data_IF_212799053814
#
_entry.id   IF_212799053814
#
_cell.length_a   1.000
_cell.length_b   1.000
_cell.length_c   1.000
_cell.angle_alpha   90.00
_cell.angle_beta   90.00
_cell.angle_gamma   90.00
#
_symmetry.space_group_name_H-M   'P 1'
#
loop_
_entity.id
_entity.type
_entity.pdbx_description
1 polymer ?
#
# COMPACT_ATOMS: atom_id res chain seq x y z
N UNK A 1 -20.94 -48.18 39.05
CA UNK A 1 -20.60 -46.84 39.09
C UNK A 1 -20.51 -46.37 37.65
N UNK A 2 -21.97 -45.67 37.22
CA UNK A 2 -22.19 -44.77 35.98
C UNK A 2 -22.12 -43.22 36.32
N UNK A 3 -20.66 -43.10 35.38
CA UNK A 3 -20.47 -40.96 35.62
C UNK A 3 -20.86 -40.56 35.07
N UNK A 4 -22.14 -39.61 35.43
CA UNK A 4 -23.08 -38.94 34.65
C UNK A 4 -22.22 -37.76 34.29
N UNK A 5 -22.23 -37.42 33.01
CA UNK A 5 -21.56 -36.70 32.20
C UNK A 5 -22.24 -35.22 32.43
N UNK A 6 -21.45 -34.61 32.64
CA UNK A 6 -21.99 -32.96 33.08
C UNK A 6 -22.25 -32.14 31.62
N UNK A 7 -23.48 -32.46 30.90
CA UNK A 7 -23.85 -31.47 29.76
C UNK A 7 -23.68 -29.89 29.90
N UNK A 8 -22.46 -29.32 29.78
CA UNK A 8 -22.90 -27.78 29.70
C UNK A 8 -23.77 -27.13 28.96
N UNK A 9 -24.58 -26.64 29.09
CA UNK A 9 -25.70 -25.54 28.68
C UNK A 9 -24.59 -25.10 28.33
N UNK A 10 -24.75 -24.51 27.17
CA UNK A 10 -23.87 -22.88 26.51
C UNK A 10 -25.22 -22.13 27.17
N UNK A 11 -24.60 -20.92 27.13
CA UNK A 11 -25.85 -19.97 27.78
C UNK A 11 -26.35 -19.27 26.43
N UNK A 12 -27.72 -19.21 26.56
CA UNK A 12 -28.18 -18.88 25.17
C UNK A 12 -27.86 -16.81 25.26
N UNK A 13 -27.20 -16.87 24.14
CA UNK A 13 -27.44 -14.83 24.08
C UNK A 13 -28.42 -14.28 24.18
N UNK A 14 -28.50 -13.29 24.94
CA UNK A 14 -29.35 -12.14 25.08
C UNK A 14 -29.64 -11.72 23.78
N UNK A 15 -31.33 -11.33 24.02
CA UNK A 15 -32.11 -10.93 22.61
C UNK A 15 -31.04 -9.88 21.95
N UNK A 16 -30.74 -9.01 22.46
CA UNK A 16 -30.62 -7.95 22.71
C UNK A 16 -28.84 -7.72 21.70
N UNK A 17 -28.24 -9.07 21.88
CA UNK A 17 -27.12 -9.23 20.93
C UNK A 17 -27.16 -10.12 19.65
N UNK A 18 -28.35 -10.99 19.73
CA UNK A 18 -29.01 -11.74 18.25
C UNK A 18 -29.70 -10.26 17.71
N UNK A 19 -30.38 -9.64 18.11
CA UNK A 19 -31.16 -7.82 17.45
C UNK A 19 -29.38 -7.57 16.76
N UNK A 20 -28.74 -6.92 17.47
CA UNK A 20 -27.94 -6.41 16.97
C UNK A 20 -26.91 -7.19 15.78
N UNK A 21 -26.76 -8.46 16.12
CA UNK A 21 -26.15 -9.29 14.91
C UNK A 21 -26.58 -9.16 13.57
N UNK A 22 -28.18 -9.54 13.56
CA UNK A 22 -28.93 -9.41 12.68
C UNK A 22 -29.07 -8.27 11.44
N UNK A 23 -29.39 -7.12 12.47
CA UNK A 23 -29.16 -5.75 11.95
C UNK A 23 -28.09 -5.38 11.44
N UNK A 24 -26.99 -5.87 11.98
CA UNK A 24 -25.41 -5.66 11.21
C UNK A 24 -25.51 -6.75 10.04
N UNK A 25 -25.76 -8.14 10.05
CA UNK A 25 -25.46 -9.12 9.30
C UNK A 25 -26.75 -8.24 8.38
N UNK A 26 -27.68 -7.76 8.28
CA UNK A 26 -28.69 -7.53 7.16
C UNK A 26 -28.11 -6.55 6.96
N UNK A 27 -27.53 -5.38 7.44
CA UNK A 27 -26.83 -3.94 6.82
C UNK A 27 -25.73 -4.41 5.62
N UNK A 28 -24.91 -5.37 6.00
CA UNK A 28 -23.49 -5.78 5.34
C UNK A 28 -24.10 -6.23 4.31
N UNK A 29 -25.00 -6.85 4.17
CA UNK A 29 -25.87 -7.68 2.80
C UNK A 29 -26.30 -6.83 1.85
N UNK A 30 -27.19 -5.44 2.70
CA UNK A 30 -27.81 -4.89 1.69
C UNK A 30 -26.78 -3.66 1.49
N UNK A 31 -25.86 -3.02 2.14
CA UNK A 31 -25.04 -2.60 1.22
C UNK A 31 -23.52 -3.11 0.00
N UNK A 32 -23.63 -4.81 0.38
CA UNK A 32 -22.99 -5.65 -0.47
C UNK A 32 -23.51 -5.72 -2.06
N UNK A 33 -25.27 -6.06 -2.01
CA UNK A 33 -26.29 -6.20 -2.91
C UNK A 33 -26.33 -4.52 -3.59
N UNK A 34 -26.12 -3.78 -2.52
CA UNK A 34 -26.43 -2.07 -3.61
C UNK A 34 -24.75 -1.99 -4.10
N UNK A 35 -23.65 -2.08 -3.54
CA UNK A 35 -22.50 -1.96 -4.22
C UNK A 35 -23.15 -2.85 -5.33
N UNK A 36 -22.76 -3.95 -5.32
CA UNK A 36 -23.11 -5.05 -6.65
C UNK A 36 -23.81 -4.37 -7.90
N UNK A 37 -24.63 -3.99 -7.39
CA UNK A 37 -25.76 -3.22 -8.59
C UNK A 37 -25.01 -2.14 -9.41
N UNK A 38 -24.15 -1.29 -8.68
CA UNK A 38 -23.84 0.08 -9.00
C UNK A 38 -22.49 -0.92 -9.99
N UNK A 39 -22.35 -1.85 -9.23
CA UNK A 39 -20.59 -2.27 -10.43
C UNK A 39 -20.79 -2.55 -12.05
N UNK A 40 -22.23 -2.74 -12.33
CA UNK A 40 -23.04 -3.36 -13.74
C UNK A 40 -22.05 -4.67 -13.61
N UNK A 41 -22.10 -5.58 -12.52
CA UNK A 41 -21.23 -6.97 -12.63
C UNK A 41 -22.84 -7.95 -13.38
N UNK A 42 -22.55 -7.82 -14.38
CA UNK A 42 -23.15 -8.66 -15.31
C UNK A 42 -22.99 -10.54 -15.79
N UNK A 43 -23.77 -11.69 -14.96
CA UNK A 43 -23.46 -12.65 -15.21
C UNK A 43 -22.17 -12.92 -16.12
N UNK A 44 -23.16 -12.40 -17.34
CA UNK A 44 -22.32 -12.49 -18.69
C UNK A 44 -20.62 -11.97 -18.75
N UNK A 45 -20.36 -11.38 -17.94
CA UNK A 45 -19.09 -10.76 -17.69
C UNK A 45 -18.12 -11.69 -16.56
N UNK A 46 -18.91 -12.32 -15.76
CA UNK A 46 -18.33 -13.28 -14.88
C UNK A 46 -18.13 -14.56 -16.12
N UNK A 47 -19.28 -15.04 -16.36
CA UNK A 47 -18.71 -16.29 -17.42
C UNK A 47 -18.02 -15.77 -18.25
N UNK A 48 -17.94 -15.01 -19.25
CA UNK A 48 -17.00 -14.33 -19.95
C UNK A 48 -15.24 -13.99 -19.43
N UNK A 49 -15.05 -13.85 -18.68
CA UNK A 49 -13.84 -13.79 -17.72
C UNK A 49 -12.88 -14.54 -18.06
N UNK A 50 -12.92 -15.78 -17.81
CA UNK A 50 -12.06 -16.71 -18.18
C UNK A 50 -11.79 -16.78 -19.51
N UNK A 51 -12.60 -16.58 -20.80
CA UNK A 51 -12.36 -16.31 -21.73
C UNK A 51 -11.50 -14.83 -22.63
N UNK A 52 -11.77 -14.27 -21.75
CA UNK A 52 -11.06 -12.55 -21.70
C UNK A 52 -9.74 -12.95 -21.39
N UNK A 53 -9.12 -13.25 -20.56
CA UNK A 53 -8.16 -13.55 -19.90
C UNK A 53 -7.54 -14.80 -20.41
N UNK A 54 -8.13 -15.50 -21.03
CA UNK A 54 -6.90 -16.68 -22.26
C UNK A 54 -6.72 -15.77 -23.21
N UNK A 55 -7.76 -14.74 -23.56
CA UNK A 55 -7.28 -14.05 -24.75
C UNK A 55 -6.32 -12.85 -24.80
N UNK A 56 -6.28 -12.59 -23.38
CA UNK A 56 -5.01 -11.71 -22.90
C UNK A 56 -3.57 -12.65 -22.54
N UNK A 57 -3.79 -13.61 -21.98
CA UNK A 57 -2.45 -14.52 -21.93
C UNK A 57 -2.28 -14.64 -23.83
N UNK A 58 -3.30 -15.01 -24.23
CA UNK A 58 -2.71 -15.55 -25.53
C UNK A 58 -1.95 -14.35 -26.41
N UNK A 59 -2.70 -13.16 -26.45
CA UNK A 59 -1.52 -12.07 -26.49
C UNK A 59 -0.62 -11.32 -26.58
N UNK A 60 -0.02 -12.17 -24.97
CA UNK A 60 1.53 -11.93 -24.86
C UNK A 60 2.37 -13.05 -25.54
N UNK A 61 1.67 -13.93 -25.93
CA UNK A 61 2.26 -14.75 -26.47
C UNK A 61 2.18 -14.68 -27.89
N UNK A 62 2.71 -15.00 -29.30
CA UNK A 62 4.50 -14.95 -28.71
C UNK A 62 5.12 -13.39 -28.19
N UNK A 63 6.15 -13.78 -27.71
CA UNK A 63 7.09 -13.08 -27.07
C UNK A 63 7.84 -12.38 -28.63
N UNK A 64 7.40 -11.32 -28.72
CA UNK A 64 8.82 -10.35 -30.22
C UNK A 64 9.83 -10.48 -30.00
N UNK A 65 10.95 -10.87 -30.33
CA UNK A 65 11.76 -10.86 -29.78
C UNK A 65 13.13 -10.59 -30.89
N UNK A 66 12.31 -9.67 -32.06
CA UNK A 66 12.84 -9.16 -33.56
C UNK A 66 13.98 -7.93 -32.69
N UNK A 67 15.15 -7.54 -33.03
CA UNK A 67 15.96 -6.68 -33.02
C UNK A 67 15.30 -5.11 -33.30
N UNK A 68 14.26 -5.38 -33.33
CA UNK A 68 13.56 -3.93 -33.58
C UNK A 68 12.37 -3.88 -32.26
N UNK A 69 12.16 -5.04 -31.46
CA UNK A 69 12.03 -5.03 -30.34
C UNK A 69 12.58 -4.41 -29.41
N UNK A 70 13.70 -5.58 -28.90
CA UNK A 70 14.73 -5.07 -28.37
C UNK A 70 15.01 -3.56 -28.66
N UNK A 71 15.53 -2.45 -29.55
CA UNK A 71 15.63 -1.16 -29.98
C UNK A 71 14.97 -0.36 -29.20
N UNK A 72 13.44 -1.10 -29.42
CA UNK A 72 12.08 -0.63 -28.30
C UNK A 72 12.54 -0.28 -26.69
N UNK A 73 12.53 -1.29 -26.43
CA UNK A 73 12.54 -2.21 -24.86
C UNK A 73 13.76 -1.46 -24.24
N UNK A 74 15.18 -2.02 -24.71
CA UNK A 74 15.87 -1.60 -23.52
C UNK A 74 16.30 -0.06 -23.32
N UNK A 75 15.80 0.88 -23.92
CA UNK A 75 15.92 2.41 -23.78
C UNK A 75 15.32 2.56 -22.48
N UNK A 76 13.85 1.82 -23.12
CA UNK A 76 12.98 2.09 -21.52
C UNK A 76 12.94 1.31 -20.01
N UNK A 77 13.81 0.15 -20.48
CA UNK A 77 14.07 -0.88 -18.96
C UNK A 77 14.88 0.38 -18.56
N UNK A 78 16.00 1.03 -19.28
CA UNK A 78 16.80 2.04 -18.57
C UNK A 78 16.40 3.26 -18.59
N UNK A 79 15.29 3.95 -18.77
CA UNK A 79 14.63 4.96 -18.52
C UNK A 79 13.98 4.83 -16.74
N UNK A 80 12.96 3.29 -17.06
CA UNK A 80 12.64 2.94 -15.23
C UNK A 80 13.77 2.78 -14.45
N UNK A 81 14.90 2.48 -14.73
CA UNK A 81 16.10 2.27 -13.77
C UNK A 81 16.48 3.72 -13.29
N UNK A 82 16.90 4.78 -14.02
CA UNK A 82 17.19 5.82 -14.04
C UNK A 82 15.90 6.65 -13.27
N UNK A 83 14.83 6.73 -13.65
CA UNK A 83 13.51 6.98 -12.33
C UNK A 83 14.08 6.50 -10.99
N UNK A 84 13.68 4.86 -10.83
CA UNK A 84 13.47 4.58 -9.52
C UNK A 84 15.30 4.68 -8.93
N UNK A 85 16.22 5.00 -9.82
CA UNK A 85 17.26 5.25 -8.85
C UNK A 85 17.47 6.78 -8.66
N UNK A 86 16.96 7.60 -9.43
CA UNK A 86 17.29 8.77 -8.84
C UNK A 86 16.17 9.52 -8.10
N UNK A 87 15.04 9.09 -8.05
CA UNK A 87 13.73 9.25 -7.10
C UNK A 87 14.04 8.71 -5.65
N UNK A 88 15.08 7.72 -5.80
CA UNK A 88 15.27 6.60 -4.49
C UNK A 88 16.50 7.61 -3.92
N UNK A 89 17.49 8.06 -4.52
CA UNK A 89 18.67 8.87 -4.10
C UNK A 89 18.27 10.25 -3.64
N UNK A 90 17.17 10.81 -4.21
CA UNK A 90 16.52 12.28 -3.78
C UNK A 90 15.88 11.62 -2.62
N UNK A 91 15.28 10.72 -2.64
CA UNK A 91 14.53 10.14 -1.71
C UNK A 91 15.61 9.93 0.03
N UNK A 92 16.62 9.43 -0.39
CA UNK A 92 17.39 8.83 0.36
C UNK A 92 18.09 10.73 1.14
N UNK A 93 18.54 11.42 0.40
CA UNK A 93 19.22 12.82 0.53
C UNK A 93 18.38 13.46 1.54
N UNK A 94 16.80 13.45 1.13
CA UNK A 94 15.93 14.27 2.25
C UNK A 94 15.66 13.43 2.82
N UNK A 95 15.31 12.34 3.01
CA UNK A 95 14.86 11.27 4.36
C UNK A 95 16.03 11.42 5.92
N UNK A 96 17.24 11.53 5.18
CA UNK A 96 18.51 11.62 5.97
C UNK A 96 18.62 12.93 7.33
N UNK A 97 18.22 13.55 7.16
CA UNK A 97 18.09 14.80 7.92
C UNK A 97 16.74 14.68 8.95
N UNK A 98 15.64 14.29 8.37
CA UNK A 98 14.55 14.22 8.64
C UNK A 98 14.44 13.00 9.52
N UNK A 99 15.32 11.92 9.40
CA UNK A 99 15.04 10.64 10.20
C UNK A 99 15.71 11.56 11.09
N UNK A 100 17.01 12.63 11.84
CA UNK A 100 16.98 12.85 12.85
C UNK A 100 16.09 13.16 13.81
N UNK A 101 15.30 14.38 12.91
CA UNK A 101 13.86 15.37 13.93
C UNK A 101 13.02 14.10 14.46
N UNK A 102 13.01 13.35 13.11
CA UNK A 102 11.81 12.16 13.84
C UNK A 102 12.00 11.38 15.00
N UNK A 103 13.62 10.76 15.36
CA UNK A 103 13.93 10.40 16.38
C UNK A 103 13.61 10.67 17.72
N UNK A 104 12.77 10.06 18.90
CA UNK A 104 12.38 10.14 19.82
C UNK A 104 13.53 10.92 21.21
N UNK A 105 14.38 10.50 20.68
CA UNK A 105 15.89 10.45 21.15
C UNK A 105 17.15 11.52 21.20
N UNK A 106 16.83 12.35 20.34
CA UNK A 106 16.77 13.51 19.74
C UNK A 106 16.21 15.38 19.71
N UNK A 107 15.16 14.39 19.16
CA UNK A 107 14.03 15.76 19.00
C UNK A 107 13.49 16.03 20.57
N UNK A 108 12.71 17.22 20.27
CA UNK A 108 11.59 17.68 21.47
C UNK A 108 10.06 16.67 20.80
N UNK A 109 9.14 16.11 21.97
CA UNK A 109 8.51 15.00 21.44
C UNK A 109 6.94 16.07 20.51
N UNK A 110 7.04 17.17 20.60
CA UNK A 110 5.79 17.72 19.76
C UNK A 110 6.63 17.90 18.49
N UNK A 111 7.56 18.29 17.69
CA UNK A 111 8.45 18.69 16.81
C UNK A 111 8.75 17.03 15.82
N UNK A 112 8.91 16.35 16.75
CA UNK A 112 9.09 14.46 16.58
C UNK A 112 7.59 14.17 16.41
N UNK A 113 6.59 14.49 16.77
CA UNK A 113 4.98 13.57 16.73
C UNK A 113 4.46 13.97 15.28
N UNK A 114 4.66 15.38 15.04
CA UNK A 114 4.20 16.24 13.99
C UNK A 114 5.30 15.93 12.44
N UNK A 115 6.60 15.52 12.60
CA UNK A 115 7.30 15.05 11.69
C UNK A 115 7.16 13.25 10.98
N UNK A 116 6.81 12.68 12.41
CA UNK A 116 6.23 11.18 12.29
C UNK A 116 5.09 10.83 11.70
N UNK A 117 4.36 11.81 12.12
CA UNK A 117 3.01 12.02 11.50
C UNK A 117 2.74 12.07 9.47
N UNK A 118 3.97 13.06 9.14
CA UNK A 118 4.20 13.52 8.34
C UNK A 118 4.51 12.59 7.57
N UNK A 119 5.67 11.63 7.70
CA UNK A 119 6.21 10.43 7.29
C UNK A 119 4.91 9.40 7.17
N UNK A 120 4.58 9.22 8.23
CA UNK A 120 3.20 8.31 8.13
C UNK A 120 2.24 8.55 7.34
N UNK A 121 1.87 10.17 7.13
CA UNK A 121 1.01 10.67 6.30
C UNK A 121 1.67 9.84 4.34
N UNK A 122 2.77 10.39 3.92
CA UNK A 122 3.51 10.23 2.87
C UNK A 122 3.19 8.51 2.55
N UNK A 123 3.81 7.95 3.84
CA UNK A 123 3.29 6.28 3.51
C UNK A 123 1.99 5.25 3.00
N UNK A 124 0.85 6.32 3.63
CA UNK A 124 -0.25 6.03 3.41
C UNK A 124 -0.51 5.96 2.31
N UNK A 125 -0.21 7.40 1.64
CA UNK A 125 -0.18 7.18 -0.11
C UNK A 125 0.40 6.43 -1.29
N UNK A 126 -0.04 5.51 -1.98
CA UNK A 126 0.12 4.39 -2.81
C UNK A 126 1.21 5.67 -3.39
N UNK A 127 2.65 5.07 -4.22
CA UNK A 127 3.19 5.95 -5.21
C UNK A 127 2.05 5.96 -6.43
N UNK A 128 1.34 5.11 -6.87
CA UNK A 128 0.67 5.49 -8.22
C UNK A 128 -0.06 6.95 -8.01
N UNK A 129 -0.54 6.40 -6.37
CA UNK A 129 -1.23 8.47 -6.52
C UNK A 129 -0.60 9.57 -6.77
N UNK A 130 0.57 9.52 -6.21
CA UNK A 130 1.56 10.76 -6.26
C UNK A 130 1.58 11.12 -7.58
N UNK A 131 2.05 10.47 -8.28
CA UNK A 131 2.30 10.17 -9.67
C UNK A 131 1.20 11.19 -10.29
N UNK A 132 0.19 10.69 -10.15
CA UNK A 132 -1.50 11.23 -10.53
C UNK A 132 -1.10 12.29 -10.32
N UNK A 133 -0.96 12.82 -8.66
CA UNK A 133 -0.97 14.28 -7.99
C UNK A 133 -0.16 15.04 -8.93
N UNK A 134 1.16 14.68 -9.39
CA UNK A 134 2.47 15.23 -9.62
C UNK A 134 2.14 15.66 -11.47
N UNK A 135 1.15 14.46 -12.23
CA UNK A 135 1.05 14.42 -13.59
C UNK A 135 0.34 16.02 -14.22
N UNK A 136 -0.27 16.61 -13.75
CA UNK A 136 -0.92 17.63 -14.55
C UNK A 136 0.08 19.00 -14.00
N UNK A 137 1.14 18.88 -13.28
CA UNK A 137 2.38 19.96 -13.23
C UNK A 137 3.78 19.38 -14.58
N UNK A 138 3.99 17.90 -14.35
CA UNK A 138 5.10 17.29 -14.69
C UNK A 138 4.89 17.34 -15.80
N UNK A 139 3.85 16.96 -16.49
CA UNK A 139 2.91 15.75 -17.51
C UNK A 139 3.48 14.04 -17.48
N UNK A 140 3.19 13.59 -18.30
CA UNK A 140 3.51 12.34 -18.61
C UNK A 140 4.84 11.91 -18.75
N UNK A 141 5.46 11.46 -18.35
CA UNK A 141 7.12 11.25 -17.94
C UNK A 141 7.68 10.78 -16.76
N UNK A 142 9.27 10.76 -17.03
CA UNK A 142 10.26 10.22 -16.52
C UNK A 142 10.18 11.30 -15.12
N UNK A 143 10.13 12.51 -15.10
CA UNK A 143 10.04 13.16 -14.13
C UNK A 143 8.94 12.79 -12.89
N UNK A 144 7.69 12.97 -13.37
CA UNK A 144 6.48 12.12 -12.45
C UNK A 144 6.78 11.21 -11.72
N UNK A 145 7.27 9.91 -12.52
CA UNK A 145 7.71 8.66 -11.41
C UNK A 145 8.78 9.03 -10.62
N UNK A 146 9.87 9.93 -10.93
CA UNK A 146 10.93 10.24 -10.25
C UNK A 146 10.56 10.87 -9.04
N UNK A 147 9.78 11.98 -9.30
CA UNK A 147 9.05 12.81 -7.90
C UNK A 147 8.34 11.84 -7.46
N UNK A 148 7.43 11.08 -7.73
CA UNK A 148 6.56 10.05 -6.98
C UNK A 148 7.47 8.94 -6.19
N UNK A 149 8.48 8.41 -6.45
CA UNK A 149 9.43 7.31 -6.22
C UNK A 149 10.04 8.38 -5.08
N UNK A 150 10.84 9.43 -5.23
CA UNK A 150 11.32 10.19 -4.00
C UNK A 150 10.66 10.54 -2.84
N UNK A 151 9.47 11.11 -3.28
CA UNK A 151 8.60 11.29 -2.16
C UNK A 151 8.21 10.30 -1.42
N UNK A 152 7.56 9.52 -2.00
CA UNK A 152 6.97 8.03 -1.62
C UNK A 152 8.59 7.62 0.00
N UNK A 153 9.60 7.53 -1.10
CA UNK A 153 11.11 7.16 -0.44
C UNK A 153 11.49 8.30 0.82
N UNK A 154 10.96 9.31 0.62
CA UNK A 154 11.42 9.98 1.67
C UNK A 154 10.55 9.81 2.78
N UNK A 155 9.13 9.30 2.73
CA UNK A 155 8.40 9.01 3.82
C UNK A 155 9.18 7.58 4.59
N UNK A 156 9.43 6.66 3.54
CA UNK A 156 9.80 5.34 4.04
C UNK A 156 10.95 4.91 4.61
N UNK A 157 11.76 5.63 3.73
CA UNK A 157 13.47 5.81 4.65
C UNK A 157 13.56 6.54 5.72
N UNK A 158 12.47 7.57 5.71
CA UNK A 158 12.96 8.93 7.12
C UNK A 158 12.18 7.76 8.01
N UNK A 159 11.15 7.41 8.16
CA UNK A 159 10.54 6.43 9.05
C UNK A 159 11.82 5.60 9.42
N UNK A 160 11.94 4.50 8.75
CA UNK A 160 12.51 3.62 8.49
C UNK A 160 14.13 3.58 9.53
N UNK A 161 14.99 4.54 9.34
CA UNK A 161 16.15 5.25 9.68
C UNK A 161 16.17 6.15 11.41
N UNK A 162 14.68 6.94 11.39
CA UNK A 162 14.53 6.72 12.98
C UNK A 162 14.21 5.77 13.51
N UNK A 163 13.69 5.11 13.21
CA UNK A 163 13.81 3.72 14.28
C UNK A 163 14.45 3.04 14.77
N UNK A 164 15.70 2.73 13.37
CA UNK A 164 16.97 2.44 13.84
C UNK A 164 18.16 3.25 13.90
N UNK A 165 17.68 4.49 14.65
CA UNK A 165 18.51 4.98 15.30
C UNK A 165 17.91 5.35 16.49
N UNK A 166 16.28 5.06 16.70
CA UNK A 166 15.91 5.03 18.30
C UNK A 166 16.63 4.31 18.87
N UNK A 167 16.97 2.62 18.78
CA UNK A 167 17.02 1.47 19.00
C UNK A 167 18.81 1.50 19.23
N UNK A 168 19.37 2.27 18.27
CA UNK A 168 21.12 2.03 18.47
C UNK A 168 21.39 3.04 19.28
N UNK A 169 20.65 4.19 20.20
CA UNK A 169 21.10 5.13 21.04
C UNK A 169 20.25 4.72 22.25
N UNK A 170 19.20 3.73 22.27
CA UNK A 170 18.52 3.16 23.39
C UNK A 170 19.66 1.87 23.86
N UNK A 171 20.72 1.12 23.01
CA UNK A 171 21.09 0.25 23.39
C UNK A 171 22.61 0.61 23.90
N UNK A 172 23.17 2.13 23.55
CA UNK A 172 24.96 2.94 24.11
C UNK A 172 23.92 3.42 25.15
N UNK A 173 22.43 4.07 25.68
CA UNK A 173 22.74 4.16 27.21
C UNK A 173 22.05 3.26 28.22
N UNK A 174 22.02 1.81 27.36
CA UNK A 174 21.88 0.63 28.75
C UNK A 174 23.54 -0.10 29.49
N UNK A 175 24.47 0.82 28.65
CA UNK A 175 26.02 0.06 29.07
C UNK A 175 26.52 1.14 29.78
#
# INVERSE_FOLDING_TARGET
MVKKKNIVKIPKQPLNQRIFKYSLTSLIVVSAIWSASGLEITLDRILNAPAQIATLVGAMFPLDLSSEAFDRIIPKVFESLFIAWAGTVIGAIFSFPISFLAANNITIGSVNRVIKQILNGIRAFPELILAFVFLPITGLGPLTGTLAVGIHSIGTLGKLSSEVIEVLMKDHLSL
#
